data_IF_617032518112
#
_entry.id   IF_617032518112
#
_cell.length_a   1.000
_cell.length_b   1.000
_cell.length_c   1.000
_cell.angle_alpha   90.00
_cell.angle_beta   90.00
_cell.angle_gamma   90.00
#
_symmetry.space_group_name_H-M   'P 1'
#
loop_
_entity.id
_entity.type
_entity.pdbx_description
1 polymer ?
#
# COMPACT_ATOMS: atom_id res chain seq x y z
N UNK A 1 15.05 -6.78 1.37
CA UNK A 1 15.44 -6.13 -0.05
C UNK A 1 15.16 -7.49 -1.11
N UNK A 2 14.11 -8.01 -0.37
CA UNK A 2 13.07 -9.47 -0.73
C UNK A 2 11.83 -8.87 -1.04
N UNK A 3 11.40 -8.28 -0.45
CA UNK A 3 9.78 -7.87 -0.17
C UNK A 3 9.69 -7.07 -1.84
N UNK A 4 9.97 -6.07 -1.96
CA UNK A 4 10.26 -5.15 -3.54
C UNK A 4 9.83 -6.30 -4.57
N UNK A 5 10.82 -7.21 -4.68
CA UNK A 5 10.47 -8.13 -5.81
C UNK A 5 10.01 -8.94 -5.68
N UNK A 6 9.38 -9.58 -4.60
CA UNK A 6 8.22 -10.29 -3.97
C UNK A 6 6.61 -9.43 -4.10
N UNK A 7 6.71 -8.29 -4.35
CA UNK A 7 5.54 -7.18 -4.11
C UNK A 7 5.01 -7.15 -6.14
N UNK A 8 6.20 -7.07 -6.98
CA UNK A 8 6.24 -7.32 -7.85
C UNK A 8 5.79 -8.47 -8.87
N UNK A 9 6.37 -9.83 -8.39
CA UNK A 9 5.58 -11.12 -8.80
C UNK A 9 4.55 -11.11 -8.34
N UNK A 10 4.15 -10.74 -6.91
CA UNK A 10 2.97 -10.77 -6.47
C UNK A 10 1.74 -9.92 -7.24
N UNK A 11 2.12 -8.84 -7.74
CA UNK A 11 1.28 -7.75 -8.94
C UNK A 11 1.28 -8.84 -10.31
N UNK A 12 2.23 -9.25 -10.91
CA UNK A 12 2.25 -9.88 -12.02
C UNK A 12 1.10 -11.48 -11.60
N UNK A 13 0.99 -11.42 -10.88
CA UNK A 13 0.44 -12.88 -10.53
C UNK A 13 -1.12 -12.50 -10.56
N UNK A 14 -1.24 -11.22 -9.73
CA UNK A 14 -2.63 -10.96 -9.73
C UNK A 14 -3.08 -10.36 -8.16
N UNK A 15 -4.37 -9.95 -7.92
CA UNK A 15 -4.63 -8.74 -7.03
C UNK A 15 -4.69 -9.37 -5.59
N UNK A 16 -5.28 -10.99 -6.10
CA UNK A 16 -4.79 -12.21 -4.93
C UNK A 16 -3.71 -12.40 -4.15
N UNK A 17 -2.70 -12.81 -4.89
CA UNK A 17 -1.30 -12.64 -4.09
C UNK A 17 -0.77 -11.45 -3.87
N UNK A 18 -1.24 -10.30 -4.59
CA UNK A 18 -1.07 -8.99 -3.97
C UNK A 18 -1.61 -8.81 -2.42
N UNK A 19 -2.67 -8.98 -2.29
CA UNK A 19 -3.12 -8.94 -0.93
C UNK A 19 -2.57 -9.90 -0.39
N UNK A 20 -2.59 -11.08 -0.59
CA UNK A 20 -1.61 -12.37 0.48
C UNK A 20 -0.48 -11.74 1.25
N UNK A 21 0.39 -11.31 0.22
CA UNK A 21 1.60 -10.78 0.34
C UNK A 21 1.54 -9.48 1.56
N UNK A 22 0.57 -8.51 1.00
CA UNK A 22 0.08 -7.40 1.95
C UNK A 22 -0.01 -7.40 3.26
N UNK A 23 -1.09 -9.25 3.74
CA UNK A 23 -1.50 -9.51 4.27
C UNK A 23 -0.36 -10.22 5.47
N UNK A 24 0.55 -11.03 4.59
CA UNK A 24 1.38 -11.60 5.43
C UNK A 24 2.35 -10.75 5.96
N UNK A 25 3.34 -9.23 5.05
CA UNK A 25 3.79 -8.48 6.32
C UNK A 25 3.18 -7.29 6.88
N UNK A 26 1.81 -7.87 7.28
CA UNK A 26 0.99 -6.61 7.86
C UNK A 26 0.91 -5.38 7.30
N UNK A 27 0.83 -4.75 6.28
CA UNK A 27 0.85 -4.02 5.33
C UNK A 27 -0.13 -3.65 4.74
N UNK A 28 -0.54 -1.98 4.92
CA UNK A 28 -1.48 -1.47 4.49
C UNK A 28 -1.28 -0.06 3.84
N UNK A 29 -2.28 0.01 2.72
CA UNK A 29 -1.95 1.53 2.30
C UNK A 29 -2.85 2.64 3.16
N UNK A 30 -1.94 3.38 3.88
CA UNK A 30 -2.32 4.70 4.65
C UNK A 30 -2.22 5.75 3.68
N UNK A 31 -2.94 7.32 4.64
CA UNK A 31 -2.58 8.20 3.79
C UNK A 31 -1.05 8.43 4.62
N UNK A 32 -0.82 9.97 3.67
CA UNK A 32 0.89 10.12 3.90
C UNK A 32 0.05 11.53 4.18
N UNK A 33 0.00 11.85 5.95
CA UNK A 33 0.14 13.02 6.73
C UNK A 33 1.27 13.70 6.44
N UNK A 34 2.68 13.36 6.01
CA UNK A 34 4.11 13.63 6.62
C UNK A 34 4.25 13.94 4.87
N UNK A 35 3.67 14.02 3.74
CA UNK A 35 3.81 14.30 2.33
C UNK A 35 3.67 15.86 2.41
N UNK A 36 3.90 17.14 2.64
CA UNK A 36 4.08 18.49 2.11
C UNK A 36 3.45 18.30 0.67
N UNK A 37 2.26 18.71 0.96
CA UNK A 37 1.56 19.09 0.05
C UNK A 37 1.77 20.54 -0.65
N UNK A 38 2.53 20.72 -1.70
CA UNK A 38 3.13 22.49 -1.55
C UNK A 38 1.80 23.32 -2.16
N UNK A 39 1.51 24.25 -1.16
CA UNK A 39 0.29 25.04 -1.30
C UNK A 39 0.57 25.71 -2.61
N UNK A 40 1.12 25.99 -3.05
CA UNK A 40 1.85 27.51 -3.95
C UNK A 40 0.82 27.36 -5.33
N UNK A 41 0.20 26.45 -5.25
CA UNK A 41 -0.59 26.21 -7.21
C UNK A 41 -1.67 25.79 -7.52
N UNK A 42 -2.67 25.61 -6.29
CA UNK A 42 -4.19 25.66 -6.20
C UNK A 42 -4.44 24.63 -6.80
N UNK A 43 -3.77 23.84 -6.78
CA UNK A 43 -3.91 22.50 -7.32
C UNK A 43 -4.36 21.42 -6.26
N UNK A 44 -5.34 20.68 -6.59
CA UNK A 44 -6.65 20.07 -6.22
C UNK A 44 -5.70 19.08 -5.12
N UNK A 45 -5.82 19.13 -3.69
CA UNK A 45 -5.13 18.39 -2.19
C UNK A 45 -5.55 16.76 -2.96
N UNK A 46 -4.69 16.01 -3.80
CA UNK A 46 -4.63 14.61 -4.01
C UNK A 46 -3.93 14.12 -2.55
N UNK A 47 -4.42 13.63 -1.92
CA UNK A 47 -3.86 12.76 -0.77
C UNK A 47 -3.12 11.71 -1.37
N UNK A 48 -1.67 12.37 -0.51
CA UNK A 48 -0.44 11.52 -1.21
C UNK A 48 -0.74 9.77 -0.06
N UNK A 49 -0.46 8.84 -0.72
CA UNK A 49 -0.34 7.67 -0.13
C UNK A 49 1.00 6.97 0.21
N UNK A 50 0.89 6.64 1.20
CA UNK A 50 1.88 5.40 1.45
C UNK A 50 1.90 4.24 2.01
N UNK A 51 2.17 3.00 2.11
CA UNK A 51 2.57 1.80 2.71
C UNK A 51 2.78 1.70 4.00
N UNK A 52 1.91 1.35 4.99
CA UNK A 52 2.31 1.11 6.24
C UNK A 52 2.53 0.03 7.31
N UNK A 53 3.82 -0.31 7.41
CA UNK A 53 4.05 -1.81 7.66
C UNK A 53 3.66 -2.10 8.69
N UNK A 54 3.48 -3.19 9.99
CA UNK A 54 3.25 -3.24 11.56
C UNK A 54 4.62 -2.45 12.52
N UNK A 55 5.53 -3.01 11.83
CA UNK A 55 6.70 -2.07 12.23
C UNK A 55 7.51 -0.76 12.35
N UNK A 56 6.17 0.05 11.12
CA UNK A 56 6.25 1.60 10.92
C UNK A 56 7.73 1.75 10.24
N UNK A 57 8.14 0.45 9.52
CA UNK A 57 9.41 0.82 8.52
C UNK A 57 8.81 0.83 7.26
N UNK A 58 9.14 2.16 6.35
CA UNK A 58 9.17 1.83 5.20
C UNK A 58 9.97 0.99 4.41
N UNK A 59 9.96 -0.18 4.13
CA UNK A 59 11.41 -0.86 3.09
C UNK A 59 10.95 -1.00 1.71
N UNK A 60 9.98 -0.04 1.44
CA UNK A 60 9.81 -0.59 -0.55
C UNK A 60 9.68 1.12 -0.37
N UNK A 61 10.31 1.57 -2.21
CA UNK A 61 10.97 2.69 -2.36
C UNK A 61 9.78 3.78 -2.92
N UNK A 62 9.70 4.85 -3.42
CA UNK A 62 8.83 5.58 -3.59
C UNK A 62 7.95 5.46 -4.85
N UNK A 63 8.74 4.45 -5.56
CA UNK A 63 8.33 4.16 -7.28
C UNK A 63 7.41 2.45 -6.78
N UNK A 64 7.79 2.12 -6.30
CA UNK A 64 7.13 0.51 -5.81
C UNK A 64 6.03 0.81 -5.84
N UNK A 65 5.62 1.56 -4.26
CA UNK A 65 4.61 2.13 -3.44
C UNK A 65 3.65 2.82 -4.29
N UNK A 66 4.01 3.62 -5.41
CA UNK A 66 2.64 3.97 -6.56
C UNK A 66 2.40 2.98 -6.77
N UNK A 67 3.19 2.15 -7.75
CA UNK A 67 2.90 0.84 -8.18
C UNK A 67 1.83 -0.08 -7.82
N UNK A 68 1.89 0.15 -6.82
CA UNK A 68 0.83 -1.12 -5.73
C UNK A 68 -0.33 -0.22 -5.69
N UNK A 69 -0.52 1.47 -5.09
CA UNK A 69 -1.30 1.79 -5.23
C UNK A 69 -2.48 1.77 -6.47
N UNK A 70 -1.37 2.15 -7.36
CA UNK A 70 -1.85 2.21 -8.54
C UNK A 70 -2.59 0.57 -8.88
N UNK A 71 -2.11 -0.25 -8.87
CA UNK A 71 -2.51 -1.54 -8.96
C UNK A 71 -3.82 -2.19 -8.13
N UNK A 72 -3.71 -1.39 -6.70
CA UNK A 72 -5.22 -1.62 -5.87
C UNK A 72 -5.97 -0.89 -6.57
N UNK A 73 -6.26 -0.38 -7.68
CA UNK A 73 -7.25 0.86 -8.07
C UNK A 73 -7.37 2.13 -7.08
N UNK A 74 -6.22 2.17 -6.25
CA UNK A 74 -5.98 4.08 -4.93
C UNK A 74 -6.32 4.97 -5.42
N UNK A 75 -7.32 5.68 -5.83
CA UNK A 75 -7.17 6.87 -6.18
C UNK A 75 -7.30 8.13 -5.48
N UNK A 76 -8.23 8.00 -4.42
CA UNK A 76 -8.54 8.27 -2.98
C UNK A 76 -8.83 8.04 -2.12
N UNK A 77 -9.13 8.53 -0.61
CA UNK A 77 -9.32 8.36 0.41
C UNK A 77 -10.76 7.26 0.40
N UNK A 78 -11.54 7.48 -0.13
CA UNK A 78 -12.95 6.27 0.10
C UNK A 78 -12.46 5.03 -0.58
N UNK A 79 -11.30 4.84 -1.28
CA UNK A 79 -10.39 3.45 -1.73
C UNK A 79 -10.11 2.83 -0.99
N UNK A 80 -9.29 3.45 0.13
CA UNK A 80 -8.23 3.30 0.95
C UNK A 80 -8.94 2.09 2.23
N UNK A 81 -10.26 2.39 2.71
CA UNK A 81 -11.17 1.46 3.64
C UNK A 81 -11.54 -0.20 3.06
N UNK A 82 -11.95 -0.32 1.73
CA UNK A 82 -12.18 -1.55 1.25
C UNK A 82 -10.87 -2.23 1.34
N UNK A 83 -9.69 -1.36 0.57
CA UNK A 83 -8.75 -2.31 0.53
C UNK A 83 -7.91 -2.69 1.74
N UNK A 84 -7.88 -1.75 2.91
CA UNK A 84 -7.46 -2.20 3.84
C UNK A 84 -8.05 -2.75 4.61
N UNK A 85 -9.79 -3.15 4.49
CA UNK A 85 -10.27 -4.23 5.39
C UNK A 85 -10.08 -5.96 4.61
N UNK A 86 -9.59 -5.30 3.00
CA UNK A 86 -9.60 -6.65 2.48
C UNK A 86 -8.10 -7.39 2.91
N UNK A 87 -7.15 -6.56 2.64
CA UNK A 87 -5.67 -7.12 3.22
C UNK A 87 -5.48 -7.53 5.01
N UNK A 88 -6.41 -6.85 5.70
CA UNK A 88 -6.76 -7.14 7.08
C UNK A 88 -7.69 -8.48 7.55
N UNK A 89 -8.75 -8.84 6.56
CA UNK A 89 -9.43 -10.52 6.39
C UNK A 89 -8.79 -11.26 5.82
N UNK A 90 -7.61 -10.73 5.51
CA UNK A 90 -7.10 -12.06 4.74
C UNK A 90 -6.34 -13.12 5.53
N UNK A 91 -6.82 -13.97 5.31
CA UNK A 91 -6.10 -15.56 6.49
C UNK A 91 -4.66 -15.44 6.40
N UNK A 92 -3.95 -15.17 6.22
CA UNK A 92 -2.90 -14.53 6.68
C UNK A 92 -2.03 -13.79 6.89
N UNK A 93 -3.24 -12.74 7.67
CA UNK A 93 -3.30 -11.37 8.33
C UNK A 93 -2.11 -11.73 9.52
N UNK A 94 -1.33 -11.13 9.98
CA UNK A 94 -0.79 -11.21 11.59
C UNK A 94 -0.61 -13.01 11.31
N UNK A 95 -0.41 -13.84 10.71
CA UNK A 95 -0.16 -14.93 10.55
C UNK A 95 1.57 -15.11 10.81
N UNK A 96 1.94 -15.61 11.90
CA UNK A 96 3.34 -15.78 12.57
C UNK A 96 3.86 -16.08 11.38
N UNK A 97 4.83 -15.95 10.54
CA UNK A 97 5.99 -16.24 9.92
C UNK A 97 7.14 -17.06 10.20
#
# INVERSE_FOLDING_TARGET
MVVQSELREAMESGREETIELLARNETVPVIDEEAEVSDLLGGRKQPSFKLEEADGVETVDRQTRQDVLNFLDIEDEADLEPVQEEIKNHEDWGADV
#
